data_IF_578047344981
#
_entry.id   IF_578047344981
#
_cell.length_a   1.000
_cell.length_b   1.000
_cell.length_c   1.000
_cell.angle_alpha   90.00
_cell.angle_beta   90.00
_cell.angle_gamma   90.00
#
_symmetry.space_group_name_H-M   'P 1'
#
loop_
_entity.id
_entity.type
_entity.pdbx_description
1 polymer ?
#
# COMPACT_ATOMS: atom_id res chain seq x y z
N UNK A 1 9.08 -11.10 5.10
CA UNK A 1 8.06 -12.10 5.24
C UNK A 1 7.71 -11.72 6.97
N UNK A 2 8.03 -10.54 7.53
CA UNK A 2 7.91 -10.77 8.98
C UNK A 2 6.21 -10.43 9.08
N UNK A 3 6.09 -9.61 8.22
CA UNK A 3 4.04 -9.04 8.30
C UNK A 3 3.04 -10.12 8.07
N UNK A 4 3.56 -11.43 7.83
CA UNK A 4 2.75 -12.56 8.22
C UNK A 4 2.89 -12.93 9.36
N UNK A 5 3.85 -12.89 10.35
CA UNK A 5 4.00 -13.16 11.95
C UNK A 5 2.82 -12.95 12.31
N UNK A 6 1.61 -12.10 12.22
CA UNK A 6 0.38 -11.97 12.30
C UNK A 6 -0.42 -12.49 12.79
N UNK A 7 0.06 -13.99 11.51
CA UNK A 7 -0.82 -15.30 11.28
C UNK A 7 -0.53 -15.98 12.83
N UNK A 8 0.42 -15.78 13.59
CA UNK A 8 0.89 -17.08 14.68
C UNK A 8 -0.05 -16.53 16.08
N UNK A 9 -0.63 -15.52 16.10
CA UNK A 9 -1.66 -14.85 17.10
C UNK A 9 -2.89 -15.70 17.07
N UNK A 10 -2.98 -16.28 17.80
CA UNK A 10 -4.01 -17.15 17.96
C UNK A 10 -5.25 -16.43 18.77
N UNK A 11 -5.00 -15.45 19.07
CA UNK A 11 -6.21 -14.29 20.14
C UNK A 11 -6.99 -13.39 19.03
N UNK A 12 -6.56 -13.58 17.93
CA UNK A 12 -7.17 -12.54 16.55
C UNK A 12 -8.42 -13.22 15.80
N UNK A 13 -9.05 -12.82 15.17
CA UNK A 13 -9.61 -13.15 14.45
C UNK A 13 -9.71 -13.18 13.13
N UNK A 14 -9.40 -12.16 12.28
CA UNK A 14 -9.46 -12.16 11.32
C UNK A 14 -7.76 -11.08 11.28
N UNK A 15 -7.32 -11.07 10.15
CA UNK A 15 -5.91 -10.78 9.76
C UNK A 15 -5.53 -9.37 8.67
N UNK A 16 -5.32 -8.33 8.24
CA UNK A 16 -5.65 -7.67 7.16
C UNK A 16 -4.02 -7.42 6.71
N UNK A 17 -4.03 -7.40 5.59
CA UNK A 17 -2.31 -7.30 5.13
C UNK A 17 -2.77 -5.83 4.32
N UNK A 18 -1.99 -4.93 4.34
CA UNK A 18 -1.43 -3.33 4.36
C UNK A 18 -0.32 -2.80 3.87
N UNK A 19 0.08 -2.54 2.16
CA UNK A 19 1.17 -1.90 2.18
C UNK A 19 0.82 -0.44 2.96
N UNK A 20 1.89 -0.07 3.44
CA UNK A 20 2.14 1.11 4.43
C UNK A 20 2.23 2.53 3.36
N UNK A 21 2.48 2.68 2.41
CA UNK A 21 2.44 3.68 1.42
C UNK A 21 0.84 3.57 0.76
N UNK A 22 0.10 2.67 1.38
CA UNK A 22 -1.11 2.28 0.04
C UNK A 22 -2.49 3.41 1.57
N UNK A 23 -3.09 3.89 1.50
CA UNK A 23 -4.00 4.64 2.38
C UNK A 23 -5.46 4.10 2.11
N UNK A 24 -6.04 3.60 3.12
CA UNK A 24 -6.94 2.58 3.09
C UNK A 24 -8.20 3.55 2.75
N UNK A 25 -9.14 3.27 1.55
CA UNK A 25 -10.14 4.33 1.09
C UNK A 25 -11.34 3.58 1.81
N UNK A 26 -12.49 4.67 1.85
CA UNK A 26 -13.57 4.14 2.27
C UNK A 26 -14.27 2.55 1.19
N UNK A 27 -13.95 2.72 -0.57
CA UNK A 27 -14.50 2.00 -1.02
C UNK A 27 -13.86 0.28 -0.61
N UNK A 28 -12.49 0.39 0.22
CA UNK A 28 -11.94 -0.57 0.70
C UNK A 28 -12.16 -1.22 1.78
N UNK A 29 -12.52 -0.05 2.72
CA UNK A 29 -13.31 -0.67 3.74
C UNK A 29 -14.97 -0.91 3.94
N UNK A 30 -15.45 -0.75 2.92
CA UNK A 30 -16.61 -1.43 2.17
C UNK A 30 -16.84 -2.48 1.72
N UNK A 31 -15.69 -2.64 1.19
CA UNK A 31 -15.00 -4.11 0.37
C UNK A 31 -14.59 -5.11 1.76
N UNK A 32 -14.20 -4.59 2.50
CA UNK A 32 -13.37 -5.43 3.90
C UNK A 32 -15.24 -5.95 4.43
N UNK A 33 -15.97 -4.96 4.78
CA UNK A 33 -16.91 -5.26 5.36
C UNK A 33 -18.23 -6.30 4.56
N UNK A 34 -18.15 -6.10 3.50
CA UNK A 34 -19.06 -7.46 3.00
C UNK A 34 -18.00 -8.49 3.26
N UNK A 35 -17.17 -8.97 2.98
CA UNK A 35 -15.58 -10.16 3.45
C UNK A 35 -16.45 -10.56 4.71
N UNK A 36 -16.67 -9.69 6.08
CA UNK A 36 -16.44 -9.71 7.26
C UNK A 36 -17.59 -10.14 7.36
N UNK A 37 -18.58 -9.77 6.74
CA UNK A 37 -19.98 -10.53 6.85
C UNK A 37 -20.47 -11.43 6.05
N UNK A 38 -19.27 -12.25 5.12
CA UNK A 38 -19.75 -13.64 5.11
C UNK A 38 -18.97 -14.74 5.16
N UNK A 39 -19.37 -15.81 4.78
CA UNK A 39 -18.50 -17.35 5.17
C UNK A 39 -17.33 -17.63 4.87
N UNK A 40 -16.66 -16.75 3.81
CA UNK A 40 -15.25 -17.09 3.44
C UNK A 40 -14.02 -16.34 4.28
N UNK A 41 -13.39 -17.36 4.18
CA UNK A 41 -12.38 -16.93 5.11
C UNK A 41 -11.24 -16.38 4.82
N UNK A 42 -10.91 -16.17 3.22
CA UNK A 42 -10.34 -15.27 2.59
C UNK A 42 -10.58 -14.33 1.74
N UNK A 43 -10.34 -12.71 1.48
CA UNK A 43 -10.36 -11.72 0.83
C UNK A 43 -9.13 -11.25 0.45
N UNK A 44 -9.71 -11.13 -1.23
CA UNK A 44 -8.58 -10.13 -1.95
C UNK A 44 -9.29 -9.43 -2.82
N UNK A 45 -8.36 -7.75 -3.58
CA UNK A 45 -8.91 -6.97 -4.07
C UNK A 45 -8.10 -6.63 -5.25
N UNK A 46 -8.78 -6.33 -6.92
CA UNK A 46 -7.83 -5.74 -7.40
C UNK A 46 -8.95 -4.45 -8.15
N UNK A 47 -8.44 -3.50 -8.03
CA UNK A 47 -8.76 -2.41 -8.49
C UNK A 47 -8.08 -1.56 -9.62
N UNK A 48 -6.93 -2.24 -10.18
CA UNK A 48 -5.76 -1.92 -11.12
C UNK A 48 -5.41 -2.81 -11.95
N UNK A 49 -5.08 -2.41 -13.32
CA UNK A 49 -4.22 -2.97 -14.47
C UNK A 49 -3.26 -4.01 -13.83
N UNK A 50 -2.37 -3.43 -12.70
CA UNK A 50 -1.19 -3.73 -12.38
C UNK A 50 -1.59 -5.21 -11.50
N UNK A 51 -2.69 -4.80 -10.98
CA UNK A 51 -2.70 -6.27 -9.48
C UNK A 51 -3.69 -7.43 -10.28
N UNK A 52 -1.81 -7.78 -10.76
CA UNK A 52 -1.90 -9.21 -11.38
C UNK A 52 -1.43 -10.62 -10.71
N UNK A 53 -1.13 -10.25 -9.70
CA UNK A 53 -0.88 -11.65 -8.56
C UNK A 53 -1.93 -12.30 -8.36
N UNK A 54 -2.07 -14.04 -8.05
CA UNK A 54 -2.85 -14.67 -7.55
C UNK A 54 -3.71 -14.05 -6.44
N UNK A 55 -3.25 -13.54 -5.35
CA UNK A 55 -3.09 -12.43 -4.24
C UNK A 55 -2.06 -12.16 -3.81
N UNK A 56 -2.20 -10.05 -3.84
CA UNK A 56 -1.57 -9.42 -3.45
C UNK A 56 -1.33 -9.46 -2.12
N UNK A 57 0.29 -9.18 -1.84
CA UNK A 57 0.51 -9.07 -0.51
C UNK A 57 0.01 -7.92 0.43
N UNK A 58 -0.13 -6.78 -0.37
CA UNK A 58 -0.81 -5.77 0.33
C UNK A 58 -2.20 -5.52 0.36
N UNK A 59 -2.60 -6.31 -0.56
CA UNK A 59 -4.83 -6.42 -0.36
C UNK A 59 -4.93 -7.94 -0.12
N UNK A 60 -4.75 -8.23 0.65
CA UNK A 60 -5.32 -9.46 1.10
C UNK A 60 -6.06 -9.60 2.66
N UNK A 61 -6.97 -10.56 3.03
CA UNK A 61 -7.01 -10.80 4.21
C UNK A 61 -7.64 -12.35 4.82
N UNK A 62 -7.54 -12.73 5.59
CA UNK A 62 -7.75 -14.01 6.15
C UNK A 62 -7.97 -14.47 7.74
N UNK A 63 -8.97 -15.52 7.96
CA UNK A 63 -9.41 -15.59 9.27
C UNK A 63 -8.20 -16.42 9.11
N UNK A 64 -8.60 -16.39 10.87
CA UNK A 64 -6.97 -16.76 12.01
C UNK A 64 -7.75 -18.54 12.11
N UNK A 65 -6.34 -19.43 11.57
CA UNK A 65 -6.72 -21.05 11.78
C UNK A 65 -7.13 -21.54 10.23
N UNK A 66 -7.34 -20.43 8.86
CA UNK A 66 -7.62 -20.69 7.81
C UNK A 66 -6.47 -21.46 6.64
N UNK A 67 -5.12 -21.44 7.61
CA UNK A 67 -3.76 -21.79 7.04
C UNK A 67 -3.44 -22.70 7.91
N UNK A 68 -2.35 -24.11 7.28
CA UNK A 68 -1.70 -24.99 7.95
C UNK A 68 -0.79 -23.96 8.86
N UNK A 69 -0.44 -24.33 9.57
CA UNK A 69 0.58 -23.42 10.89
C UNK A 69 1.39 -22.72 9.79
N UNK A 70 1.87 -21.79 10.34
CA UNK A 70 2.82 -20.52 9.54
C UNK A 70 4.22 -21.12 9.61
N UNK A 71 4.82 -21.84 10.41
CA UNK A 71 5.86 -22.13 10.62
C UNK A 71 6.34 -23.64 9.69
N UNK A 72 5.47 -24.02 9.17
CA UNK A 72 5.42 -25.45 8.66
C UNK A 72 5.08 -24.58 6.82
N UNK A 73 4.74 -23.97 6.64
CA UNK A 73 4.40 -23.28 5.33
C UNK A 73 6.04 -22.39 5.84
N UNK A 74 6.61 -21.90 6.04
CA UNK A 74 7.99 -20.99 6.23
C UNK A 74 9.23 -22.01 5.97
N UNK A 75 8.95 -23.14 6.44
CA UNK A 75 10.43 -23.83 7.02
C UNK A 75 9.91 -24.46 5.04
N UNK A 76 9.02 -25.18 4.56
CA UNK A 76 9.00 -25.36 3.21
C UNK A 76 9.31 -24.33 2.60
N UNK A 77 8.57 -23.37 2.34
CA UNK A 77 9.22 -22.26 1.66
C UNK A 77 10.22 -21.69 1.51
N UNK A 78 11.12 -21.64 2.42
CA UNK A 78 13.02 -21.51 3.13
C UNK A 78 13.74 -22.21 2.74
N UNK A 79 12.70 -23.62 2.62
CA UNK A 79 13.70 -24.69 2.36
C UNK A 79 14.22 -24.85 0.97
N UNK A 80 13.46 -24.23 0.29
CA UNK A 80 13.47 -24.00 -1.60
C UNK A 80 14.18 -22.81 -1.98
N UNK A 81 15.12 -22.79 -3.27
CA UNK A 81 16.27 -21.73 -3.98
C UNK A 81 15.58 -20.16 -3.75
N UNK A 82 15.29 -19.25 -2.96
CA UNK A 82 14.57 -17.97 -3.14
C UNK A 82 15.09 -17.24 -4.53
N UNK A 83 14.25 -17.00 -5.74
CA UNK A 83 14.36 -16.54 -7.02
C UNK A 83 14.74 -15.05 -6.60
N UNK A 84 13.93 -14.45 -5.75
CA UNK A 84 13.83 -12.88 -5.34
C UNK A 84 13.70 -12.74 -3.87
N UNK A 85 14.65 -11.99 -2.90
CA UNK A 85 14.26 -11.70 -1.99
C UNK A 85 13.30 -10.79 -1.50
N UNK A 86 13.32 -10.05 -2.75
CA UNK A 86 12.76 -8.60 -2.66
C UNK A 86 10.77 -9.21 -2.93
N UNK A 87 10.74 -10.26 -4.22
CA UNK A 87 9.31 -10.59 -3.95
C UNK A 87 8.81 -11.90 -3.39
N UNK A 88 9.39 -12.10 -2.09
CA UNK A 88 9.57 -13.26 -1.67
C UNK A 88 8.26 -13.88 -0.82
N UNK A 89 7.50 -12.67 -0.19
CA UNK A 89 6.16 -12.40 0.41
C UNK A 89 5.13 -13.00 -1.18
N UNK A 90 5.07 -12.33 -1.85
CA UNK A 90 4.23 -12.61 -3.26
C UNK A 90 4.66 -14.19 -3.70
N UNK A 91 5.82 -14.23 -3.64
CA UNK A 91 5.95 -16.19 -4.35
C UNK A 91 5.50 -16.44 -3.09
N UNK A 92 5.58 -16.81 -1.51
CA UNK A 92 4.97 -17.27 -0.77
C UNK A 92 3.38 -17.48 -0.82
N UNK A 93 2.90 -16.48 -0.95
CA UNK A 93 1.70 -16.04 -0.85
C UNK A 93 0.90 -17.21 -2.38
N UNK A 94 1.38 -16.75 -3.40
CA UNK A 94 1.27 -17.94 -4.64
C UNK A 94 0.97 -19.37 -4.52
N UNK A 95 2.15 -19.63 -3.59
CA UNK A 95 3.00 -21.05 -3.54
C UNK A 95 2.21 -22.10 -2.76
N UNK A 96 2.27 -20.78 -1.60
CA UNK A 96 1.75 -21.68 -0.07
C UNK A 96 0.28 -21.33 0.45
N UNK A 97 -0.15 -20.02 -0.15
CA UNK A 97 -1.49 -19.73 0.78
C UNK A 97 -2.47 -19.73 -0.27
N UNK A 98 -2.18 -18.87 -1.77
CA UNK A 98 -3.13 -19.46 -3.01
C UNK A 98 -3.87 -20.82 -2.74
N UNK A 99 -3.10 -22.02 -2.76
CA UNK A 99 -3.85 -23.18 -2.42
C UNK A 99 -4.96 -23.68 -1.79
N UNK A 100 -5.19 -22.76 -0.52
CA UNK A 100 -6.28 -23.22 0.33
C UNK A 100 -6.94 -21.79 0.65
N UNK A 101 -6.49 -20.44 -0.38
CA UNK A 101 -7.55 -19.37 -0.06
C UNK A 101 -8.27 -19.79 -1.24
N UNK A 102 -8.10 -19.86 -2.48
CA UNK A 102 -8.95 -20.30 -3.57
C UNK A 102 -10.26 -21.17 -3.28
N UNK A 103 -10.50 -22.05 -2.14
CA UNK A 103 -11.15 -22.59 -1.39
C UNK A 103 -12.18 -21.85 -1.02
N UNK A 104 -12.11 -20.60 -0.73
CA UNK A 104 -13.30 -19.90 0.30
C UNK A 104 -12.68 -18.64 -0.07
N UNK A 105 -12.63 -18.21 -0.58
CA UNK A 105 -12.45 -16.52 -1.54
C UNK A 105 -13.34 -15.92 -1.29
N UNK A 106 -13.63 -14.81 -0.89
CA UNK A 106 -14.14 -13.89 -1.07
C UNK A 106 -12.92 -12.54 -2.23
N UNK A 107 -13.75 -12.14 -3.52
CA UNK A 107 -12.87 -11.05 -4.00
C UNK A 107 -13.34 -9.78 -4.66
N UNK A 108 -12.76 -9.04 -4.16
CA UNK A 108 -13.47 -7.97 -5.01
C UNK A 108 -12.68 -7.29 -6.20
N UNK A 109 -13.11 -7.15 -8.14
CA UNK A 109 -12.38 -6.79 -8.49
C UNK A 109 -13.40 -5.81 -10.03
N UNK A 110 -12.49 -5.07 -9.77
CA UNK A 110 -13.37 -4.39 -11.47
C UNK A 110 -12.79 -4.05 -12.35
N UNK A 111 -11.51 -5.11 -12.57
CA UNK A 111 -10.37 -5.11 -13.60
C UNK A 111 -10.57 -6.40 -14.76
N UNK A 112 -11.01 -7.58 -13.92
CA UNK A 112 -10.03 -8.74 -14.68
C UNK A 112 -11.89 -9.86 -14.49
N UNK A 113 -12.44 -9.92 -13.56
CA UNK A 113 -13.49 -10.61 -13.92
C UNK A 113 -12.91 -11.82 -12.91
N UNK A 114 -11.36 -11.40 -12.53
CA UNK A 114 -11.07 -13.18 -12.42
C UNK A 114 -11.90 -14.02 -11.01
N UNK A 115 -12.54 -15.42 -11.64
CA UNK A 115 -12.80 -16.17 -10.75
C UNK A 115 -14.29 -15.28 -10.63
N UNK A 116 -14.99 -15.99 -9.54
CA UNK A 116 -16.17 -15.41 -9.69
C UNK A 116 -16.49 -14.33 -8.48
N UNK A 117 -15.64 -13.39 -9.02
CA UNK A 117 -14.99 -12.01 -8.09
C UNK A 117 -16.83 -11.23 -7.92
N UNK A 118 -16.84 -10.19 -7.18
CA UNK A 118 -17.72 -9.04 -6.83
C UNK A 118 -17.57 -7.85 -7.76
N UNK A 119 -18.19 -7.13 -7.82
CA UNK A 119 -17.64 -5.70 -8.26
C UNK A 119 -17.45 -4.98 -6.58
N UNK A 120 -16.44 -4.10 -6.87
CA UNK A 120 -16.77 -3.31 -5.34
C UNK A 120 -17.54 -2.47 -4.78
N UNK A 121 -17.59 -2.34 -3.73
CA UNK A 121 -19.05 -1.28 -3.20
C UNK A 121 -18.95 0.18 -3.67
N UNK A 122 -19.57 0.66 -3.92
CA UNK A 122 -19.49 1.93 -4.52
C UNK A 122 -19.58 2.16 -6.30
N UNK A 123 -19.68 1.20 -6.98
CA UNK A 123 -19.53 1.17 -8.51
C UNK A 123 -18.03 1.59 -8.26
N UNK A 124 -18.05 2.50 -10.28
CA UNK A 124 -17.37 2.80 -10.50
C UNK A 124 -16.19 3.71 -9.89
N UNK A 125 -15.00 3.95 -9.93
CA UNK A 125 -14.14 5.20 -9.41
C UNK A 125 -13.40 5.77 -10.36
N UNK A 126 -13.00 6.99 -10.08
CA UNK A 126 -12.16 7.66 -11.01
C UNK A 126 -10.79 7.32 -11.83
N UNK A 127 -10.02 7.46 -12.92
CA UNK A 127 -9.52 6.88 -13.56
C UNK A 127 -7.98 7.14 -12.69
N UNK A 128 -8.06 8.00 -12.11
CA UNK A 128 -7.02 8.09 -11.17
C UNK A 128 -7.00 7.56 -10.02
N UNK A 129 -7.82 6.72 -9.74
CA UNK A 129 -7.92 6.18 -8.44
C UNK A 129 -7.81 4.39 -8.38
N UNK A 130 -7.33 3.38 -7.72
CA UNK A 130 -7.83 3.07 -7.38
C UNK A 130 -7.23 2.06 -5.96
N UNK A 131 -7.55 0.90 -5.06
CA UNK A 131 -7.41 0.82 -3.64
C UNK A 131 -5.64 0.06 -3.73
N UNK A 132 -5.20 -0.07 -3.08
CA UNK A 132 -3.79 0.12 -2.79
C UNK A 132 -2.91 0.51 -3.65
N UNK A 133 -3.17 2.08 -3.77
CA UNK A 133 -2.12 3.11 -4.32
C UNK A 133 -1.66 2.97 -3.57
N UNK A 134 -0.05 3.49 -4.26
CA UNK A 134 1.09 4.23 -3.62
C UNK A 134 1.43 5.68 -3.47
N UNK A 135 0.66 5.96 -2.58
CA UNK A 135 0.05 7.23 -1.82
C UNK A 135 1.83 8.31 -2.20
N UNK A 136 2.93 7.16 -1.66
CA UNK A 136 4.07 8.29 -1.48
C UNK A 136 4.64 7.93 -2.86
N UNK A 137 3.95 7.94 -4.13
CA UNK A 137 4.90 7.40 -5.51
C UNK A 137 5.17 9.35 -5.74
N UNK A 138 4.54 10.04 -5.86
CA UNK A 138 4.56 11.59 -6.30
C UNK A 138 6.38 11.98 -5.56
N UNK A 139 6.98 12.76 -6.27
CA UNK A 139 8.49 13.41 -6.40
C UNK A 139 8.32 14.74 -6.60
N UNK A 140 8.55 15.75 -5.75
CA UNK A 140 8.86 17.22 -5.98
C UNK A 140 10.04 17.66 -6.66
N UNK A 141 10.52 18.16 -7.11
CA UNK A 141 11.66 18.73 -7.49
C UNK A 141 11.82 20.13 -7.08
N UNK A 142 12.45 20.69 -6.52
CA UNK A 142 12.91 22.24 -5.93
C UNK A 142 14.11 22.31 -6.53
N UNK A 143 14.26 23.69 -7.28
CA UNK A 143 15.17 24.12 -7.88
C UNK A 143 15.59 25.16 -6.66
N UNK A 144 16.99 24.99 -6.80
CA UNK A 144 17.83 25.99 -5.97
C UNK A 144 19.02 26.59 -6.51
N UNK A 145 20.08 27.90 -6.58
CA UNK A 145 21.24 28.48 -6.75
C UNK A 145 22.12 27.74 -5.93
N UNK A 146 21.94 27.41 -4.93
CA UNK A 146 22.89 26.55 -3.96
C UNK A 146 23.66 25.86 -4.44
N UNK A 147 25.08 25.58 -3.62
CA UNK A 147 26.22 24.50 -4.25
C UNK A 147 25.97 23.31 -4.12
N UNK A 148 26.31 22.64 -4.77
CA UNK A 148 26.34 20.93 -4.57
C UNK A 148 26.56 20.16 -3.48
N UNK A 149 26.09 19.40 -2.34
CA UNK A 149 26.08 19.11 -1.04
C UNK A 149 25.50 19.76 -0.13
N UNK A 150 25.28 20.91 -0.51
CA UNK A 150 24.44 21.70 0.82
C UNK A 150 23.22 21.24 1.28
N UNK A 151 23.57 21.28 2.95
CA UNK A 151 22.31 20.61 3.67
C UNK A 151 21.19 21.82 4.01
N UNK A 152 20.37 21.15 3.44
CA UNK A 152 18.74 21.88 4.01
C UNK A 152 17.51 20.81 4.37
N UNK A 153 17.23 21.76 5.37
CA UNK A 153 15.74 21.36 5.80
C UNK A 153 14.58 21.54 4.93
N UNK A 154 13.70 20.70 4.44
CA UNK A 154 12.60 21.17 3.46
C UNK A 154 11.52 20.65 3.92
N UNK A 155 10.68 21.94 4.45
CA UNK A 155 9.19 21.86 4.67
C UNK A 155 7.68 21.60 3.94
N UNK A 156 7.18 20.67 4.37
CA UNK A 156 5.64 20.97 3.69
C UNK A 156 5.04 22.02 4.48
N UNK A 157 4.27 22.86 4.20
CA UNK A 157 3.39 23.42 4.42
C UNK A 157 2.10 23.38 3.71
N UNK A 158 0.64 23.19 4.96
CA UNK A 158 -0.33 23.35 4.32
C UNK A 158 -0.94 24.49 4.46
N UNK A 159 -1.47 25.22 3.81
CA UNK A 159 -2.46 26.30 3.80
C UNK A 159 -3.92 26.27 4.74
N UNK A 160 -4.33 27.04 5.48
CA UNK A 160 -5.63 26.95 6.15
C UNK A 160 -6.00 28.35 6.49
N UNK A 161 -6.67 28.76 5.79
CA UNK A 161 -6.82 30.00 5.54
C UNK A 161 -5.65 31.19 5.57
N UNK A 162 -5.79 31.84 6.70
CA UNK A 162 -4.30 32.93 6.64
C UNK A 162 -3.24 31.67 7.92
N UNK A 163 -3.63 31.09 7.74
CA UNK A 163 -2.51 29.74 8.75
C UNK A 163 -1.69 29.21 7.62
N UNK A 164 -0.39 29.00 8.00
CA UNK A 164 0.33 28.14 7.40
C UNK A 164 0.95 26.65 8.50
N UNK A 165 0.44 25.45 8.69
CA UNK A 165 0.60 24.66 9.13
C UNK A 165 1.55 23.83 8.91
N UNK A 166 2.47 23.30 9.45
CA UNK A 166 3.32 22.43 9.09
C UNK A 166 3.38 20.83 9.14
N UNK A 167 3.05 20.61 8.01
CA UNK A 167 2.84 18.68 8.56
C UNK A 167 3.93 17.83 8.50
N UNK A 168 5.17 18.45 8.03
CA UNK A 168 6.51 17.62 8.03
C UNK A 168 7.59 18.88 7.74
N UNK A 169 8.99 17.81 8.61
CA UNK A 169 9.90 18.38 8.02
C UNK A 169 10.87 16.87 7.67
N UNK A 170 11.88 17.23 7.21
CA UNK A 170 12.83 15.93 6.25
C UNK A 170 14.42 16.85 5.93
N UNK A 171 15.28 16.35 6.72
CA UNK A 171 16.41 16.78 5.86
C UNK A 171 16.50 16.41 3.79
N UNK A 172 17.36 17.50 3.93
CA UNK A 172 17.68 17.07 2.49
C UNK A 172 19.02 17.59 1.94
N UNK A 173 19.39 16.96 0.28
CA UNK A 173 20.79 17.53 0.28
C UNK A 173 20.70 18.39 -1.16
N UNK A 174 21.02 19.22 -1.44
CA UNK A 174 21.28 20.19 -2.91
C UNK A 174 22.26 19.27 -3.85
N UNK A 175 21.43 18.54 -4.62
CA UNK A 175 22.24 17.68 -6.22
C UNK A 175 21.80 17.89 -7.42
N UNK A 176 22.84 18.25 -8.05
CA UNK A 176 22.45 18.77 -9.75
C UNK A 176 21.51 20.23 -9.70
N UNK A 177 21.57 20.77 -8.34
CA UNK A 177 21.13 22.00 -8.33
C UNK A 177 19.14 21.98 -7.73
N UNK A 178 19.42 20.67 -7.51
CA UNK A 178 17.40 20.53 -6.89
C UNK A 178 18.09 19.84 -5.42
N UNK A 179 16.82 19.93 -5.06
CA UNK A 179 16.40 19.28 -3.66
C UNK A 179 14.70 18.45 -3.81
N UNK A 180 15.01 17.14 -3.92
CA UNK A 180 14.41 16.44 -4.31
C UNK A 180 13.49 15.35 -3.17
N UNK A 181 12.15 14.87 -2.62
CA UNK A 181 12.45 14.22 -2.05
C UNK A 181 10.44 13.48 -2.58
N UNK A 182 9.96 12.05 -2.21
CA UNK A 182 8.76 11.85 -2.33
C UNK A 182 7.64 12.65 -0.81
N UNK A 183 6.74 12.69 -1.80
CA UNK A 183 5.14 13.51 -0.95
C UNK A 183 4.24 12.57 -1.12
N UNK A 184 3.55 12.88 -0.04
CA UNK A 184 2.22 11.85 -0.33
C UNK A 184 1.17 12.37 -1.55
N UNK A 185 0.54 11.19 -2.18
CA UNK A 185 -0.06 12.36 -3.52
C UNK A 185 -0.98 13.22 -3.03
N UNK A 186 -1.70 13.36 -2.37
CA UNK A 186 -2.63 14.06 -1.97
C UNK A 186 -2.24 15.44 -1.84
N UNK A 187 -1.05 15.73 -0.90
CA UNK A 187 -0.28 16.93 -0.96
C UNK A 187 0.26 17.72 -2.24
N UNK A 188 0.47 16.45 -3.16
CA UNK A 188 1.46 17.08 -4.76
C UNK A 188 0.41 17.38 -5.22
N UNK A 189 -1.31 16.81 -5.45
CA UNK A 189 -2.46 17.40 -6.11
C UNK A 189 -3.07 18.87 -4.72
N UNK A 190 -2.80 19.11 -3.82
CA UNK A 190 -2.94 20.44 -3.28
C UNK A 190 -1.77 21.50 -3.39
N UNK A 191 -0.59 21.12 -3.42
CA UNK A 191 0.37 21.85 -4.19
C UNK A 191 0.23 22.49 -5.39
N UNK A 192 -0.46 21.59 -6.67
CA UNK A 192 -0.75 22.00 -7.63
C UNK A 192 -2.00 23.13 -7.56
N UNK A 193 -2.88 22.96 -6.48
CA UNK A 193 -3.76 23.74 -5.90
C UNK A 193 -3.66 25.25 -5.47
N UNK A 194 -2.50 25.28 -4.99
CA UNK A 194 -1.73 26.46 -3.95
C UNK A 194 -2.01 26.26 -2.55
N UNK A 195 -2.69 25.02 -2.31
CA UNK A 195 -3.26 24.73 -0.92
C UNK A 195 -2.15 24.35 -0.01
N UNK A 196 -0.82 23.56 -0.72
CA UNK A 196 0.09 22.97 -0.52
C UNK A 196 1.52 23.74 -0.81
N UNK A 197 2.93 24.02 0.47
CA UNK A 197 3.60 24.33 -0.62
C UNK A 197 5.08 23.86 0.07
N UNK A 198 6.17 23.70 -0.75
CA UNK A 198 7.43 23.17 -0.43
C UNK A 198 8.25 24.22 0.10
N UNK A 199 8.73 24.32 1.33
CA UNK A 199 9.52 25.32 1.55
C UNK A 199 11.05 24.67 2.19
N UNK A 200 11.99 25.32 1.46
CA UNK A 200 13.58 24.91 1.73
C UNK A 200 14.17 25.75 2.57
N UNK A 201 14.69 25.45 3.41
CA UNK A 201 16.05 26.35 4.56
C UNK A 201 17.21 25.48 4.51
N UNK A 202 18.46 26.58 4.48
CA UNK A 202 19.65 25.93 4.37
C UNK A 202 19.60 25.42 5.89
N UNK A 203 20.81 24.73 5.88
CA UNK A 203 20.91 24.43 7.67
C UNK A 203 22.70 24.59 7.30
#
# INVERSE_FOLDING_TARGET
>A
MWRFLALQDEHLHRVLFRDADSVISLREAEAVEEWVSSECRFHAMRDSGTHIELLLAGLWGVVVGALPPLQRLTQAFFGAQLESQHFADQYFLRQYVWPCARQSLMQHDSVFGFMQARPFPGGPMPIDFHVGYAEGSPLFKAQTEWEEGTQVQWRLLLRQGEQEIVVCRYPGVVRAGLVTAHIPARFAKMISRAQAEIRLQRL
#
